data_IF_767245186336
#
_entry.id   IF_767245186336
#
_cell.length_a   1.000
_cell.length_b   1.000
_cell.length_c   1.000
_cell.angle_alpha   90.00
_cell.angle_beta   90.00
_cell.angle_gamma   90.00
#
_symmetry.space_group_name_H-M   'P 1'
#
loop_
_entity.id
_entity.type
_entity.pdbx_description
1 polymer ?
#
# COMPACT_ATOMS: atom_id res chain seq x y z
N UNK A 1 -20.70 -22.94 0.31
CA UNK A 1 -21.42 -24.31 1.25
C UNK A 1 -21.49 -25.25 0.91
N UNK A 2 -22.75 -25.07 0.05
CA UNK A 2 -22.70 -26.46 -0.53
C UNK A 2 -21.65 -27.31 -1.73
N UNK A 3 -20.83 -26.89 -2.25
CA UNK A 3 -20.27 -27.23 -3.52
C UNK A 3 -18.52 -28.18 -2.07
N UNK A 4 -18.74 -27.27 -0.99
CA UNK A 4 -17.30 -27.86 0.27
C UNK A 4 -18.45 -28.95 1.13
N UNK A 5 -19.42 -28.73 1.53
CA UNK A 5 -20.34 -30.15 2.70
C UNK A 5 -20.84 -31.45 1.17
N UNK A 6 -20.96 -31.05 -0.09
CA UNK A 6 -20.90 -32.33 -0.44
C UNK A 6 -19.49 -33.00 -1.39
N UNK A 7 -18.40 -31.72 -1.11
CA UNK A 7 -17.26 -32.62 -1.38
C UNK A 7 -17.13 -33.56 -0.40
N UNK A 8 -16.73 -33.11 1.16
CA UNK A 8 -16.43 -33.62 1.77
C UNK A 8 -17.39 -34.53 2.31
N UNK A 9 -18.67 -34.86 2.72
CA UNK A 9 -19.39 -35.63 2.60
C UNK A 9 -18.59 -37.33 1.44
N UNK A 10 -18.99 -36.88 0.23
CA UNK A 10 -18.50 -37.97 -1.02
C UNK A 10 -16.86 -38.56 -0.53
N UNK A 11 -16.22 -37.67 -0.70
CA UNK A 11 -14.75 -37.78 -0.86
C UNK A 11 -13.79 -38.04 0.09
N UNK A 12 -14.32 -37.44 1.34
CA UNK A 12 -13.70 -37.03 2.35
C UNK A 12 -12.86 -36.27 3.26
N UNK A 13 -13.01 -35.83 4.20
CA UNK A 13 -12.28 -34.24 4.84
C UNK A 13 -11.01 -33.97 4.29
N UNK A 14 -10.12 -35.06 3.82
CA UNK A 14 -8.54 -35.06 3.59
C UNK A 14 -8.56 -34.90 1.73
N UNK A 15 -9.33 -35.06 1.15
CA UNK A 15 -9.66 -34.87 -0.41
C UNK A 15 -8.96 -33.75 -0.47
N UNK A 16 -7.89 -34.08 -1.86
CA UNK A 16 -7.57 -32.38 -2.40
C UNK A 16 -8.48 -31.74 -2.73
N UNK A 17 -10.20 -32.00 -3.29
CA UNK A 17 -10.75 -31.61 -3.53
C UNK A 17 -11.94 -30.81 -2.65
N UNK A 18 -12.01 -31.42 -1.26
CA UNK A 18 -12.46 -30.94 -0.20
C UNK A 18 -11.38 -30.01 0.32
N UNK A 19 -10.23 -29.94 0.57
CA UNK A 19 -9.24 -29.14 0.85
C UNK A 19 -9.47 -27.74 -0.51
N UNK A 20 -9.29 -27.85 -1.69
CA UNK A 20 -9.76 -26.84 -2.06
C UNK A 20 -10.95 -26.08 -2.11
N UNK A 21 -12.13 -26.80 -1.92
CA UNK A 21 -13.45 -26.05 -1.63
C UNK A 21 -13.52 -25.49 -0.23
N UNK A 22 -13.00 -26.24 0.29
CA UNK A 22 -12.56 -25.25 1.86
C UNK A 22 -12.06 -24.26 1.89
N UNK A 23 -11.04 -23.78 1.19
CA UNK A 23 -10.10 -22.48 0.67
C UNK A 23 -10.47 -21.65 -0.18
N UNK A 24 -11.32 -22.11 -1.08
CA UNK A 24 -12.22 -21.15 -2.02
C UNK A 24 -13.61 -20.38 -1.09
N UNK A 25 -14.07 -21.55 -0.02
CA UNK A 25 -15.03 -21.23 0.97
C UNK A 25 -14.70 -20.13 1.80
N UNK A 26 -13.40 -20.43 2.32
CA UNK A 26 -12.76 -19.15 3.40
C UNK A 26 -12.91 -18.21 2.20
N UNK A 27 -12.12 -18.27 1.50
CA UNK A 27 -11.63 -16.57 0.59
C UNK A 27 -12.89 -16.02 -0.12
N UNK A 28 -14.05 -16.62 -0.37
CA UNK A 28 -15.43 -15.91 0.00
C UNK A 28 -15.73 -14.94 0.86
N UNK A 29 -16.04 -15.98 2.08
CA UNK A 29 -16.73 -15.32 3.08
C UNK A 29 -15.26 -14.21 3.45
N UNK A 30 -14.25 -13.84 3.19
CA UNK A 30 -12.92 -12.91 3.34
C UNK A 30 -13.70 -11.61 2.29
N UNK A 31 -13.74 -11.95 1.22
CA UNK A 31 -14.29 -11.50 0.12
C UNK A 31 -15.68 -10.68 0.58
N UNK A 32 -16.71 -11.36 1.25
CA UNK A 32 -17.60 -10.76 1.77
C UNK A 32 -17.68 -9.65 3.27
N UNK A 33 -17.02 -9.97 3.68
CA UNK A 33 -16.26 -9.29 4.99
C UNK A 33 -16.42 -10.05 6.26
N UNK A 34 -16.91 -11.24 5.48
CA UNK A 34 -17.40 -12.50 7.02
C UNK A 34 -15.66 -12.99 8.02
N UNK A 35 -15.24 -12.35 8.40
CA UNK A 35 -13.93 -12.59 8.60
C UNK A 35 -14.17 -13.90 9.68
N UNK A 36 -14.99 -14.09 10.50
CA UNK A 36 -14.84 -14.71 11.86
C UNK A 36 -14.93 -16.32 11.34
N UNK A 37 -15.97 -16.47 9.63
CA UNK A 37 -16.33 -17.86 9.09
C UNK A 37 -14.93 -18.00 8.47
N UNK A 38 -14.10 -16.99 8.26
CA UNK A 38 -13.14 -17.62 7.03
C UNK A 38 -11.80 -17.43 7.85
N UNK A 39 -11.91 -17.07 9.22
CA UNK A 39 -10.90 -17.16 9.92
C UNK A 39 -11.13 -18.65 10.58
N UNK A 40 -12.11 -19.14 11.24
CA UNK A 40 -12.83 -20.20 11.40
C UNK A 40 -12.21 -21.59 10.26
N UNK A 41 -12.62 -21.12 8.98
CA UNK A 41 -11.80 -22.80 7.87
C UNK A 41 -10.83 -22.05 7.91
N UNK A 42 -9.55 -21.20 7.83
CA UNK A 42 -8.14 -20.79 7.84
C UNK A 42 -7.68 -21.55 9.20
N UNK A 43 -8.43 -21.36 10.67
CA UNK A 43 -8.05 -22.35 11.23
C UNK A 43 -7.69 -23.74 11.13
N UNK A 44 -8.61 -24.40 10.27
CA UNK A 44 -9.17 -25.95 9.80
C UNK A 44 -7.93 -26.18 8.78
N UNK A 45 -7.63 -25.06 7.87
CA UNK A 45 -6.75 -25.60 6.63
C UNK A 45 -5.53 -25.77 6.99
N UNK A 46 -4.96 -24.85 8.22
CA UNK A 46 -3.58 -24.28 9.12
C UNK A 46 -3.25 -25.83 9.65
N UNK A 47 -4.32 -26.38 10.55
CA UNK A 47 -4.82 -27.83 11.33
C UNK A 47 -4.36 -28.80 10.52
N UNK A 48 -5.38 -29.21 9.14
CA UNK A 48 -4.78 -30.02 8.19
C UNK A 48 -3.75 -29.82 7.51
N UNK A 49 -2.93 -28.63 7.10
CA UNK A 49 -1.44 -28.36 6.28
C UNK A 49 -0.36 -29.15 7.78
N UNK A 50 -0.87 -28.68 8.91
CA UNK A 50 0.20 -29.46 9.90
C UNK A 50 0.23 -30.69 10.04
N UNK A 51 -0.99 -31.49 10.06
CA UNK A 51 -1.03 -33.05 10.07
C UNK A 51 -0.61 -33.76 9.05
N UNK A 52 -0.90 -32.82 7.75
CA UNK A 52 -0.56 -33.27 6.42
C UNK A 52 0.84 -33.77 5.88
N UNK A 53 1.17 -32.46 6.34
CA UNK A 53 2.70 -32.41 5.71
C UNK A 53 3.73 -31.62 6.48
N UNK A 54 3.59 -31.82 7.63
CA UNK A 54 4.19 -31.17 8.47
C UNK A 54 4.13 -30.01 9.18
N UNK A 55 4.82 -29.44 10.27
CA UNK A 55 4.83 -28.26 11.21
C UNK A 55 5.66 -27.66 10.07
N UNK A 56 6.72 -27.88 9.82
CA UNK A 56 7.69 -27.05 9.41
C UNK A 56 7.83 -26.81 7.42
N UNK A 57 6.63 -27.52 7.16
CA UNK A 57 5.99 -27.53 5.45
C UNK A 57 5.86 -26.06 4.90
N UNK A 58 6.33 -26.19 3.68
CA UNK A 58 6.17 -24.37 2.91
C UNK A 58 4.45 -24.41 2.96
N UNK A 59 3.91 -25.77 2.80
CA UNK A 59 2.15 -25.82 3.06
C UNK A 59 1.99 -25.23 4.31
N UNK A 60 2.15 -25.59 5.42
CA UNK A 60 2.14 -25.30 6.94
C UNK A 60 2.25 -23.33 6.84
N UNK A 61 3.40 -22.97 6.27
CA UNK A 61 4.04 -21.89 6.59
C UNK A 61 2.89 -20.70 5.79
N UNK A 62 2.40 -21.20 4.19
CA UNK A 62 1.37 -20.68 3.18
C UNK A 62 0.23 -20.72 4.30
N UNK A 63 -0.22 -21.69 4.75
CA UNK A 63 -1.56 -21.79 5.75
C UNK A 63 -1.30 -21.06 6.80
N UNK A 64 -0.34 -20.81 7.67
CA UNK A 64 -0.18 -20.10 8.49
C UNK A 64 -0.12 -18.47 7.66
N UNK A 65 0.56 -17.97 6.75
CA UNK A 65 0.65 -16.56 6.60
C UNK A 65 -0.66 -16.31 6.14
N UNK A 66 -1.37 -16.78 5.58
CA UNK A 66 -3.27 -16.61 5.10
C UNK A 66 -4.07 -16.45 6.17
N UNK A 67 -3.78 -17.30 7.32
CA UNK A 67 -4.89 -16.98 8.56
C UNK A 67 -4.28 -15.76 8.78
N UNK A 68 -2.80 -15.80 9.05
CA UNK A 68 -2.26 -14.24 9.63
C UNK A 68 -2.78 -12.55 9.37
N UNK A 69 -2.58 -13.08 8.14
CA UNK A 69 -3.73 -12.09 7.02
C UNK A 69 -4.90 -11.52 7.26
N UNK A 70 -5.73 -13.09 7.09
CA UNK A 70 -7.13 -12.93 7.45
C UNK A 70 -7.40 -11.95 8.72
N UNK A 71 -6.52 -12.14 10.03
CA UNK A 71 -6.39 -11.85 11.24
C UNK A 71 -6.69 -10.44 11.06
N UNK A 72 -5.50 -9.93 10.55
CA UNK A 72 -4.64 -8.52 9.76
C UNK A 72 -5.91 -7.62 9.26
N UNK A 73 -7.17 -8.49 8.08
CA UNK A 73 -7.93 -7.77 7.43
C UNK A 73 -9.18 -7.73 8.62
N UNK A 74 -9.20 -8.97 9.75
CA UNK A 74 -10.36 -8.44 10.53
C UNK A 74 -10.16 -7.57 11.72
N UNK A 75 -9.09 -6.78 11.43
CA UNK A 75 -8.50 -5.62 12.51
C UNK A 75 -8.11 -6.35 13.98
N UNK A 76 -7.54 -7.76 13.85
CA UNK A 76 -7.02 -8.37 14.84
C UNK A 76 -5.83 -8.51 14.89
N UNK A 77 -4.78 -7.65 15.19
CA UNK A 77 -3.45 -7.09 15.03
C UNK A 77 -2.63 -8.37 15.73
N UNK A 78 -3.00 -8.31 17.19
CA UNK A 78 -2.17 -9.15 18.12
C UNK A 78 -2.43 -10.63 17.68
N UNK A 79 -3.81 -11.32 17.38
CA UNK A 79 -3.09 -12.46 16.51
C UNK A 79 -2.66 -12.59 15.28
N UNK A 80 -3.07 -11.26 13.99
CA UNK A 80 -2.03 -11.56 12.98
C UNK A 80 0.03 -11.74 13.51
N UNK A 81 0.00 -10.88 14.37
CA UNK A 81 1.32 -10.63 14.39
C UNK A 81 2.02 -12.30 15.49
N UNK A 82 1.14 -12.14 16.39
CA UNK A 82 1.37 -13.85 16.89
C UNK A 82 2.09 -14.86 15.70
N UNK A 83 0.60 -14.95 14.86
CA UNK A 83 1.26 -16.17 13.58
C UNK A 83 2.39 -15.52 12.77
N UNK A 84 2.62 -14.13 12.12
CA UNK A 84 3.71 -13.59 12.11
C UNK A 84 5.01 -13.94 12.01
N UNK A 85 4.97 -13.74 13.65
CA UNK A 85 6.30 -14.14 14.67
C UNK A 85 6.61 -15.67 14.50
N UNK A 86 5.31 -16.53 14.89
CA UNK A 86 5.76 -18.17 14.75
C UNK A 86 6.20 -18.29 13.26
N UNK A 87 5.32 -18.12 12.21
CA UNK A 87 5.93 -18.22 10.81
C UNK A 87 7.54 -18.01 10.43
N UNK A 88 8.32 -16.44 10.84
CA UNK A 88 9.23 -16.20 10.83
C UNK A 88 9.99 -16.70 11.78
N UNK A 89 10.09 -17.25 12.65
CA UNK A 89 10.99 -17.99 13.61
C UNK A 89 11.09 -19.38 13.25
N UNK A 90 9.94 -19.97 12.13
CA UNK A 90 9.82 -21.28 11.67
C UNK A 90 10.92 -21.88 10.33
N UNK A 91 10.96 -20.66 9.54
CA UNK A 91 11.23 -20.45 8.04
C UNK A 91 12.68 -19.90 8.40
N UNK A 92 13.54 -19.04 9.31
CA UNK A 92 14.64 -18.77 9.74
C UNK A 92 15.06 -19.57 10.41
N UNK A 93 14.41 -20.90 11.13
CA UNK A 93 15.23 -22.06 11.51
C UNK A 93 15.13 -23.24 10.52
N UNK A 94 14.39 -23.22 9.48
CA UNK A 94 14.08 -24.23 8.70
C UNK A 94 14.73 -23.91 7.31
N UNK A 95 14.98 -22.73 6.71
CA UNK A 95 15.78 -22.27 5.37
C UNK A 95 17.12 -21.38 5.56
N UNK A 96 17.23 -21.10 7.05
CA UNK A 96 17.86 -20.00 7.04
C UNK A 96 17.69 -18.20 7.21
N UNK A 97 18.24 -17.64 7.70
CA UNK A 97 17.99 -15.93 7.87
C UNK A 97 18.10 -15.27 6.21
N UNK A 98 18.91 -15.63 5.48
CA UNK A 98 18.95 -15.54 4.01
C UNK A 98 18.03 -15.87 3.42
N UNK A 99 16.82 -16.51 3.51
CA UNK A 99 16.17 -17.29 2.37
C UNK A 99 15.10 -16.40 1.80
N UNK A 100 14.79 -16.13 0.82
CA UNK A 100 13.81 -15.75 0.14
C UNK A 100 12.56 -15.14 1.16
N UNK A 101 11.71 -16.68 1.89
CA UNK A 101 10.95 -16.56 2.37
C UNK A 101 10.93 -16.30 3.82
N UNK A 102 12.14 -16.15 4.20
CA UNK A 102 12.47 -15.49 5.45
C UNK A 102 12.48 -14.29 5.49
N UNK A 103 13.28 -13.61 4.00
CA UNK A 103 12.89 -12.43 3.81
C UNK A 103 11.46 -11.66 4.04
N UNK A 104 10.46 -12.17 2.85
CA UNK A 104 9.70 -12.34 2.82
C UNK A 104 8.48 -11.71 4.45
N UNK A 105 8.26 -13.59 5.23
CA UNK A 105 7.99 -13.44 6.44
C UNK A 105 8.28 -11.99 7.59
N UNK A 106 9.52 -11.82 7.14
CA UNK A 106 10.13 -10.73 8.27
C UNK A 106 9.01 -9.41 7.84
N UNK A 107 9.17 -9.36 6.64
CA UNK A 107 8.26 -8.04 5.96
C UNK A 107 7.27 -7.78 6.30
N UNK A 108 6.26 -9.45 6.09
CA UNK A 108 5.00 -9.47 6.80
C UNK A 108 5.08 -9.26 8.01
N UNK A 109 5.48 -9.26 8.99
CA UNK A 109 5.09 -9.24 10.19
C UNK A 109 5.72 -7.85 10.45
N UNK A 110 6.61 -7.30 9.85
CA UNK A 110 7.01 -5.85 9.89
C UNK A 110 5.38 -4.93 9.87
N UNK A 111 5.00 -5.33 8.40
CA UNK A 111 3.74 -4.78 8.20
C UNK A 111 2.40 -4.86 9.28
N UNK A 112 3.14 -6.47 9.86
CA UNK A 112 1.49 -5.98 10.75
C UNK A 112 1.70 -5.52 12.23
N UNK A 113 2.99 -5.29 12.19
CA UNK A 113 3.35 -3.99 13.45
C UNK A 113 3.19 -2.80 12.94
N UNK A 114 3.47 -2.14 11.86
CA UNK A 114 3.05 -0.94 11.11
C UNK A 114 1.61 -0.97 11.18
N UNK A 115 0.72 -1.82 10.91
CA UNK A 115 -0.39 -1.38 11.10
C UNK A 115 -0.86 -1.19 12.70
N UNK A 116 -0.55 -2.07 12.76
CA UNK A 116 -0.75 -2.05 14.98
C UNK A 116 -0.34 -0.56 15.46
N UNK A 117 0.06 0.05 14.51
CA UNK A 117 1.03 1.49 15.32
C UNK A 117 2.36 0.68 16.01
N UNK A 118 3.05 -0.03 15.70
CA UNK A 118 3.85 -0.66 16.66
C UNK A 118 5.62 -0.13 15.49
N UNK A 119 5.60 1.41 15.40
CA UNK A 119 6.51 1.68 14.11
C UNK A 119 7.47 1.00 14.51
N UNK A 120 8.27 1.44 15.97
CA UNK A 120 10.12 1.55 15.96
C UNK A 120 10.21 -0.19 15.66
N UNK A 121 9.14 -1.51 16.12
CA UNK A 121 9.30 -2.67 15.93
C UNK A 121 8.98 -2.80 14.22
N UNK A 122 8.63 -2.39 13.38
CA UNK A 122 8.52 -2.22 12.41
C UNK A 122 9.49 -2.26 11.07
N UNK A 123 10.25 -0.57 12.34
CA UNK A 123 10.93 -0.45 11.34
C UNK A 123 13.06 -1.08 11.73
N UNK A 124 12.24 -1.36 13.00
CA UNK A 124 13.63 -2.25 12.98
C UNK A 124 13.94 -3.76 12.17
N UNK A 125 12.74 -4.43 12.06
CA UNK A 125 12.70 -4.95 10.83
C UNK A 125 12.82 -5.03 9.37
N UNK A 126 12.64 -3.91 8.80
CA UNK A 126 12.61 -3.36 7.70
C UNK A 126 14.46 -3.04 7.21
N UNK A 127 14.56 -2.36 8.52
CA UNK A 127 15.95 -2.28 8.50
C UNK A 127 16.87 -3.88 8.16
N UNK A 128 16.79 -4.48 8.88
CA UNK A 128 17.03 -5.86 8.61
C UNK A 128 16.69 -6.65 7.53
N UNK A 129 15.39 -6.00 6.72
CA UNK A 129 15.89 -6.82 5.71
C UNK A 129 16.31 -5.80 4.65
N UNK A 130 16.04 -4.46 4.55
CA UNK A 130 17.10 -3.65 3.38
C UNK A 130 18.57 -3.80 3.40
N UNK A 131 19.00 -4.20 5.19
CA UNK A 131 20.79 -4.64 5.11
C UNK A 131 21.23 -5.80 3.79
N UNK A 132 20.01 -6.82 4.61
CA UNK A 132 20.45 -8.69 3.78
C UNK A 132 20.06 -8.34 2.06
N UNK A 133 19.22 -7.90 1.61
CA UNK A 133 18.87 -7.28 0.31
C UNK A 133 19.74 -6.52 -0.49
N UNK A 134 20.22 -6.23 0.20
CA UNK A 134 21.67 -4.85 -0.12
C UNK A 134 23.02 -6.10 -0.16
N UNK A 135 23.21 -6.36 0.87
CA UNK A 135 24.19 -7.28 0.66
C UNK A 135 24.28 -8.50 -0.18
N UNK A 136 23.07 -9.44 -0.65
CA UNK A 136 22.68 -10.67 -1.19
C UNK A 136 22.67 -10.26 -2.62
N UNK A 137 21.86 -9.36 -3.07
CA UNK A 137 21.25 -8.48 -4.56
C UNK A 137 21.95 -7.00 -4.89
N UNK A 138 22.60 -6.53 -4.07
CA UNK A 138 23.28 -5.35 -4.49
C UNK A 138 22.68 -4.01 -4.12
N UNK A 139 23.17 -2.74 -4.06
CA UNK A 139 22.06 -1.65 -4.13
C UNK A 139 20.96 -1.24 -5.04
N UNK A 140 21.70 -1.70 -6.26
CA UNK A 140 20.70 -1.39 -7.21
C UNK A 140 19.51 -2.43 -7.39
N UNK A 141 19.33 -3.33 -6.98
CA UNK A 141 18.61 -4.42 -7.35
C UNK A 141 16.95 -4.27 -6.55
N UNK A 142 15.72 -4.44 -7.49
CA UNK A 142 14.65 -4.08 -7.43
C UNK A 142 14.08 -4.10 -5.78
N UNK A 143 14.29 -5.70 -5.88
CA UNK A 143 14.55 -6.01 -4.32
C UNK A 143 14.99 -4.67 -3.04
N UNK A 144 16.09 -4.51 -3.31
CA UNK A 144 16.74 -3.70 -2.32
C UNK A 144 16.16 -2.18 -2.25
N UNK A 145 15.57 -1.92 -3.61
CA UNK A 145 15.71 -0.43 -3.89
C UNK A 145 13.66 -0.55 -3.42
N UNK A 146 12.82 -1.66 -3.48
CA UNK A 146 11.57 -1.80 -2.85
C UNK A 146 11.89 -1.34 -1.30
N UNK A 147 12.75 -2.56 -0.52
CA UNK A 147 13.26 -2.30 0.94
C UNK A 147 13.06 -0.69 1.38
N UNK A 148 14.41 -0.63 0.60
CA UNK A 148 14.45 0.86 0.96
C UNK A 148 13.23 2.00 0.64
N UNK A 149 12.34 1.90 -0.31
CA UNK A 149 10.96 2.65 -0.15
C UNK A 149 10.73 2.31 1.28
N UNK A 150 10.32 0.99 1.43
CA UNK A 150 9.55 0.73 2.52
C UNK A 150 9.95 1.21 3.89
N UNK A 151 11.39 1.20 4.39
CA UNK A 151 11.76 1.70 5.39
C UNK A 151 11.88 3.06 5.51
N UNK A 152 11.92 3.97 4.17
CA UNK A 152 11.48 5.29 4.52
C UNK A 152 10.30 5.76 4.67
N UNK A 153 9.27 5.42 3.68
CA UNK A 153 7.88 5.04 4.46
C UNK A 153 6.99 4.83 5.65
N UNK A 154 8.23 3.85 6.62
CA UNK A 154 7.86 3.40 7.61
C UNK A 154 8.16 4.55 8.77
N UNK A 155 9.66 5.18 8.64
CA UNK A 155 10.17 6.33 8.86
C UNK A 155 9.00 7.66 8.98
N UNK A 156 8.74 7.80 7.97
CA UNK A 156 7.95 8.85 7.65
C UNK A 156 6.45 8.62 8.55
N UNK A 157 6.29 7.71 8.02
CA UNK A 157 4.53 7.08 9.45
C UNK A 157 4.95 7.04 10.62
N UNK A 158 6.51 7.37 11.42
CA UNK A 158 6.54 7.55 12.69
C UNK A 158 6.83 8.78 13.00
N UNK A 159 7.02 9.77 11.64
CA UNK A 159 7.50 10.75 12.29
C UNK A 159 8.99 11.28 12.06
N UNK A 160 9.37 10.93 11.85
CA UNK A 160 10.88 10.67 11.57
C UNK A 160 11.67 10.88 10.31
N UNK A 161 11.33 12.24 9.75
CA UNK A 161 11.20 12.76 8.73
C UNK A 161 12.92 12.76 8.37
N UNK A 162 13.74 12.97 9.27
CA UNK A 162 14.91 13.40 8.85
C UNK A 162 15.64 12.17 8.82
N UNK A 163 15.09 10.80 8.84
CA UNK A 163 15.71 9.89 8.48
C UNK A 163 15.10 9.13 7.17
N UNK A 164 14.03 9.98 7.02
CA UNK A 164 13.16 9.07 5.48
C UNK A 164 13.29 9.93 4.49
N UNK A 165 13.48 11.21 4.71
CA UNK A 165 13.91 12.02 3.53
C UNK A 165 14.93 11.40 2.56
N UNK A 166 16.44 11.55 3.41
CA UNK A 166 17.56 10.84 2.51
C UNK A 166 17.61 9.12 2.21
N UNK A 167 16.45 8.33 2.68
CA UNK A 167 16.51 7.31 1.64
C UNK A 167 15.39 7.21 0.77
N UNK A 168 14.70 8.28 0.87
CA UNK A 168 13.95 8.87 -0.42
C UNK A 168 14.33 9.32 -1.55
N UNK A 169 15.63 10.12 -1.35
CA UNK A 169 15.93 10.77 -1.96
C UNK A 169 17.36 10.00 -2.72
N UNK A 170 18.54 9.12 -2.00
CA UNK A 170 18.53 7.94 -2.48
C UNK A 170 17.77 7.02 -3.63
N UNK A 171 16.81 6.98 -3.53
CA UNK A 171 15.80 5.90 -3.78
C UNK A 171 16.01 5.97 -5.18
N UNK A 172 15.19 7.70 -5.21
CA UNK A 172 14.47 8.20 -6.41
C UNK A 172 16.31 8.55 -7.43
N UNK A 173 17.27 8.32 -7.15
CA UNK A 173 18.37 8.43 -7.91
C UNK A 173 19.04 7.05 -8.19
N UNK A 174 18.84 6.55 -7.75
CA UNK A 174 19.17 4.57 -8.12
C UNK A 174 18.13 4.08 -8.68
N UNK A 175 16.58 4.51 -8.77
CA UNK A 175 15.53 3.89 -9.79
C UNK A 175 15.71 4.39 -10.56
N UNK A 176 16.36 6.23 -10.74
CA UNK A 176 16.06 7.25 -12.11
C UNK A 176 17.29 6.47 -12.82
N UNK A 177 18.13 6.15 -12.33
CA UNK A 177 19.61 5.62 -12.85
C UNK A 177 19.59 4.52 -13.70
N UNK A 178 18.79 3.86 -12.73
CA UNK A 178 18.51 2.07 -13.44
C UNK A 178 17.27 2.02 -14.32
N UNK A 179 16.30 2.58 -14.37
CA UNK A 179 14.84 2.55 -14.83
C UNK A 179 14.82 3.51 -15.59
N UNK A 180 15.10 4.88 -15.51
CA UNK A 180 15.07 5.81 -16.46
C UNK A 180 14.31 6.79 -15.89
N UNK A 181 14.02 8.05 -16.28
CA UNK A 181 13.16 9.15 -15.85
C UNK A 181 11.64 8.97 -15.62
N UNK A 182 11.65 7.84 -16.92
CA UNK A 182 10.16 7.81 -17.51
C UNK A 182 9.40 6.90 -16.71
N UNK A 183 10.27 5.82 -16.16
CA UNK A 183 9.95 4.45 -15.55
C UNK A 183 8.35 4.84 -14.26
N UNK A 184 7.55 4.21 -14.55
CA UNK A 184 6.71 4.44 -13.14
C UNK A 184 6.85 4.23 -11.98
N UNK A 185 8.16 3.59 -11.26
CA UNK A 185 8.99 3.60 -10.23
C UNK A 185 9.56 4.44 -9.87
N UNK A 186 9.96 5.38 -10.54
CA UNK A 186 10.99 6.96 -10.85
C UNK A 186 9.56 8.24 -10.34
N UNK A 187 8.77 7.66 -10.97
CA UNK A 187 7.39 8.55 -10.96
C UNK A 187 7.04 8.47 -9.42
N UNK A 188 6.46 7.36 -8.89
CA UNK A 188 6.41 7.03 -7.49
C UNK A 188 7.54 7.69 -6.84
N UNK A 189 8.45 6.83 -6.56
CA UNK A 189 9.91 7.66 -6.24
C UNK A 189 9.96 9.15 -5.45
N UNK A 190 9.64 9.86 -7.34
CA UNK A 190 9.71 11.52 -7.23
C UNK A 190 8.00 11.67 -6.12
N UNK A 191 7.38 11.22 -6.19
CA UNK A 191 5.85 11.34 -5.41
C UNK A 191 6.32 11.07 -4.21
N UNK A 192 6.75 10.00 -3.51
CA UNK A 192 7.16 9.57 -2.36
C UNK A 192 8.03 10.73 -1.85
N UNK A 193 9.27 10.98 -2.28
CA UNK A 193 9.83 12.37 -1.60
C UNK A 193 9.27 13.43 -1.51
N UNK A 194 8.74 13.72 -2.17
CA UNK A 194 7.45 15.48 -2.73
C UNK A 194 6.60 14.88 -1.30
N UNK A 195 6.17 14.20 -1.03
CA UNK A 195 5.08 13.65 -0.36
C UNK A 195 5.56 14.09 0.96
N UNK A 196 7.22 13.56 1.49
CA UNK A 196 7.78 13.73 2.75
C UNK A 196 8.12 14.90 2.72
N UNK A 197 8.87 16.31 1.63
CA UNK A 197 9.04 17.47 1.66
C UNK A 197 7.84 18.34 2.31
N UNK A 198 6.36 17.79 1.54
CA UNK A 198 5.31 18.65 2.30
C UNK A 198 5.00 18.01 3.58
N UNK A 199 5.36 17.08 4.35
CA UNK A 199 5.33 16.83 5.52
C UNK A 199 6.11 17.71 6.79
N UNK A 200 7.22 17.89 6.25
CA UNK A 200 8.50 18.51 6.40
C UNK A 200 8.44 20.31 6.11
N UNK A 201 7.03 20.88 5.75
CA UNK A 201 7.06 21.72 5.29
C UNK A 201 7.64 23.05 4.36
N UNK A 202 8.64 21.50 3.68
CA UNK A 202 9.44 22.31 2.71
C UNK A 202 8.46 22.09 1.58
N UNK A 203 8.12 22.98 1.51
CA UNK A 203 6.60 23.25 0.50
C UNK A 203 7.09 23.64 -0.97
N UNK A 204 8.43 24.27 -1.29
CA UNK A 204 8.49 24.53 -2.36
C UNK A 204 9.11 23.73 -2.79
N UNK A 205 10.28 22.98 -2.56
CA UNK A 205 10.44 21.89 -2.98
C UNK A 205 9.49 20.37 -3.03
N UNK A 206 8.58 20.01 -2.65
CA UNK A 206 7.89 19.34 -2.84
C UNK A 206 6.56 19.87 -3.98
N UNK A 207 6.47 21.14 -4.08
CA UNK A 207 5.87 21.19 -5.25
C UNK A 207 6.56 21.20 -6.28
N UNK A 208 8.16 21.39 -6.21
CA UNK A 208 8.24 21.38 -7.88
C UNK A 208 8.94 19.57 -8.51
N UNK A 209 8.85 18.77 -7.52
CA UNK A 209 8.38 17.50 -7.97
C UNK A 209 7.61 17.05 -8.09
N UNK A 210 6.38 17.37 -7.62
CA UNK A 210 4.77 17.64 -7.79
C UNK A 210 4.50 18.31 -9.85
N UNK A 211 4.94 19.06 -9.99
CA UNK A 211 5.22 19.91 -10.96
C UNK A 211 5.59 19.15 -12.07
N UNK A 212 6.69 18.67 -11.81
CA UNK A 212 7.61 17.15 -12.98
C UNK A 212 6.63 16.09 -12.65
N UNK A 213 6.45 15.62 -11.68
CA UNK A 213 5.69 14.68 -12.15
C UNK A 213 4.03 14.75 -13.24
N UNK A 214 3.53 15.81 -12.43
CA UNK A 214 2.76 16.19 -13.60
C UNK A 214 2.58 16.21 -14.72
N UNK A 215 3.87 16.99 -15.28
CA UNK A 215 4.81 16.95 -16.84
C UNK A 215 4.81 16.07 -16.78
N UNK A 216 5.04 15.31 -16.61
CA UNK A 216 5.92 13.71 -16.82
C UNK A 216 4.81 12.88 -16.97
N UNK A 217 3.61 12.34 -16.50
CA UNK A 217 2.29 11.98 -16.39
C UNK A 217 1.94 12.49 -17.67
N UNK A 218 1.47 13.73 -18.29
CA UNK A 218 1.18 14.45 -19.10
C UNK A 218 1.84 14.19 -20.29
N UNK A 219 3.00 13.86 -20.43
CA UNK A 219 3.82 14.03 -21.66
C UNK A 219 3.77 11.90 -21.79
N UNK A 220 3.75 10.80 -21.07
CA UNK A 220 3.77 9.13 -21.14
C UNK A 220 2.07 9.73 -21.30
N UNK A 221 1.53 9.15 -20.41
CA UNK A 221 -0.12 8.63 -20.57
C UNK A 221 -0.89 9.70 -21.04
N UNK A 222 -0.74 10.69 -20.95
CA UNK A 222 -1.34 11.87 -21.34
C UNK A 222 -2.52 12.42 -20.57
N UNK A 223 -2.94 13.64 -21.22
CA UNK A 223 -3.93 14.56 -19.89
C UNK A 223 -5.46 13.86 -19.06
N UNK A 224 -5.98 12.84 -19.91
CA UNK A 224 -7.28 12.34 -19.50
C UNK A 224 -6.91 11.05 -19.00
N UNK A 225 -5.64 10.76 -17.99
CA UNK A 225 -5.64 9.50 -17.44
C UNK A 225 -5.80 9.61 -15.74
N UNK A 226 -5.83 8.75 -15.28
CA UNK A 226 -6.35 8.69 -14.11
C UNK A 226 -5.42 9.65 -13.29
N UNK A 227 -4.10 8.33 -13.60
CA UNK A 227 -2.91 8.95 -12.90
C UNK A 227 -2.45 10.48 -13.12
N UNK A 228 -2.52 10.60 -14.28
CA UNK A 228 -2.30 12.47 -14.66
C UNK A 228 -3.42 13.32 -13.50
N UNK A 229 -4.91 12.75 -13.36
CA UNK A 229 -5.79 13.33 -13.02
C UNK A 229 -5.81 13.51 -11.21
N UNK A 230 -4.64 12.51 -10.96
CA UNK A 230 -4.32 12.41 -10.00
C UNK A 230 -3.27 13.01 -9.15
N UNK A 231 -2.47 13.15 -9.82
CA UNK A 231 -1.11 14.30 -9.86
C UNK A 231 -1.44 15.43 -9.96
N UNK A 232 -2.56 16.19 -10.88
CA UNK A 232 -2.81 17.63 -11.03
C UNK A 232 -3.41 17.51 -9.51
N UNK A 233 -4.52 16.64 -8.71
CA UNK A 233 -4.85 16.98 -7.17
C UNK A 233 -3.69 16.86 -6.62
N UNK A 234 -2.83 16.34 -6.68
CA UNK A 234 -1.63 16.19 -5.48
C UNK A 234 -1.08 17.75 -5.65
N UNK A 235 -0.85 18.66 -7.20
CA UNK A 235 0.15 19.40 -7.19
C UNK A 235 -0.92 20.62 -7.06
N UNK A 236 -2.17 20.47 -7.04
CA UNK A 236 -3.22 21.36 -6.20
C UNK A 236 -3.32 21.51 -4.94
N UNK A 237 -3.27 20.43 -4.46
CA UNK A 237 -3.06 20.36 -2.85
C UNK A 237 -1.66 20.59 -2.17
N UNK A 238 -0.89 20.78 -3.06
CA UNK A 238 0.79 21.20 -2.01
C UNK A 238 0.52 22.95 -2.36
N UNK A 239 0.10 23.03 -3.89
CA UNK A 239 -0.26 24.74 -4.23
C UNK A 239 -0.75 25.40 -2.67
N UNK A 240 -2.20 24.75 -2.49
CA UNK A 240 -2.96 25.05 -1.82
C UNK A 240 -2.47 25.09 0.14
N UNK A 241 -1.91 24.41 0.05
CA UNK A 241 -1.29 23.97 1.90
C UNK A 241 0.31 25.13 1.12
N UNK A 242 0.81 25.77 0.78
CA UNK A 242 1.76 26.73 0.48
C UNK A 242 0.32 28.28 0.61
N UNK A 243 -0.62 28.30 0.81
CA UNK A 243 -1.31 29.05 0.74
C UNK A 243 -1.29 29.89 -1.12
N UNK A 244 -0.98 29.57 -1.51
CA UNK A 244 -0.75 29.47 -3.31
C UNK A 244 -2.24 29.45 -4.16
N UNK A 245 -2.87 29.91 -3.67
CA UNK A 245 -4.43 29.63 -3.81
C UNK A 245 -4.65 29.95 -5.41
N UNK A 246 -3.61 30.80 -5.71
CA UNK A 246 -3.92 31.20 -7.60
C UNK A 246 -3.92 30.46 -8.34
N UNK A 247 -2.45 29.74 -8.08
CA UNK A 247 -2.04 28.46 -8.25
C UNK A 247 -3.13 27.09 -8.26
N UNK A 248 -3.37 27.00 -7.28
CA UNK A 248 -4.18 25.50 -6.84
C UNK A 248 -5.70 25.46 -7.97
N UNK A 249 -6.38 27.08 -7.29
CA UNK A 249 -7.53 26.74 -8.04
C UNK A 249 -7.73 26.20 -9.64
N UNK A 250 -7.29 26.60 -10.24
CA UNK A 250 -7.31 26.76 -11.72
C UNK A 250 -7.19 25.15 -12.08
N UNK A 251 -6.16 24.26 -11.61
CA UNK A 251 -5.84 22.67 -11.23
C UNK A 251 -6.91 21.98 -10.85
N UNK A 252 -7.70 22.35 -9.69
CA UNK A 252 -8.61 21.65 -9.55
C UNK A 252 -9.99 21.83 -10.21
N UNK A 253 -10.19 23.39 -10.78
CA UNK A 253 -11.11 23.21 -11.44
C UNK A 253 -10.35 22.45 -13.26
N UNK A 254 -9.57 22.40 -13.34
CA UNK A 254 -9.54 21.31 -14.49
C UNK A 254 -9.87 20.19 -14.11
N UNK A 255 -9.14 19.64 -12.87
CA UNK A 255 -9.80 18.73 -12.87
C UNK A 255 -10.80 17.92 -12.12
N UNK A 256 -11.91 18.63 -11.91
CA UNK A 256 -13.12 18.05 -11.48
C UNK A 256 -13.74 18.12 -12.98
N UNK A 257 -13.49 19.13 -14.13
CA UNK A 257 -14.51 19.23 -15.38
C UNK A 257 -13.47 18.02 -16.15
N UNK A 258 -12.58 17.61 -16.10
CA UNK A 258 -12.08 16.42 -16.33
C UNK A 258 -12.35 15.32 -15.92
N UNK A 259 -12.23 15.31 -14.60
CA UNK A 259 -13.42 13.84 -14.52
C UNK A 259 -14.59 13.85 -14.73
N UNK A 260 -15.13 15.17 -14.56
CA UNK A 260 -16.87 15.46 -15.05
C UNK A 260 -16.85 14.47 -16.01
N UNK A 261 -16.17 15.04 -17.25
CA UNK A 261 -15.97 14.55 -18.26
C UNK A 261 -16.18 13.22 -18.58
N UNK A 262 -14.92 12.42 -18.15
CA UNK A 262 -14.46 10.97 -18.12
C UNK A 262 -15.50 9.85 -17.47
N UNK A 263 -15.73 10.60 -15.88
CA UNK A 263 -16.16 9.92 -15.41
C UNK A 263 -17.50 9.52 -15.02
N UNK A 264 -18.28 11.10 -15.12
CA UNK A 264 -19.81 11.51 -14.74
C UNK A 264 -19.70 12.32 -13.57
N UNK A 265 -20.65 13.03 -13.19
CA UNK A 265 -20.52 14.19 -12.22
C UNK A 265 -20.62 13.48 -11.14
N UNK A 266 -21.91 12.11 -11.07
CA UNK A 266 -21.85 11.22 -9.44
C UNK A 266 -21.17 10.65 -9.33
N UNK A 267 -19.85 10.03 -9.80
CA UNK A 267 -18.76 9.49 -9.95
C UNK A 267 -18.15 9.76 -8.09
N UNK A 268 -17.79 9.06 -7.41
CA UNK A 268 -17.30 8.93 -5.93
C UNK A 268 -15.74 10.22 -5.84
N UNK A 269 -15.06 9.54 -7.16
CA UNK A 269 -13.69 10.56 -7.04
C UNK A 269 -14.15 11.75 -7.95
N UNK A 270 -15.17 11.82 -8.52
CA UNK A 270 -15.38 13.49 -9.19
C UNK A 270 -15.99 14.03 -8.02
N UNK A 271 -17.15 13.69 -7.37
CA UNK A 271 -17.60 14.20 -5.65
C UNK A 271 -16.20 14.29 -4.80
N UNK A 272 -15.22 13.83 -5.10
CA UNK A 272 -14.17 14.12 -4.13
C UNK A 272 -13.56 15.57 -4.92
N UNK A 273 -13.22 15.72 -6.29
CA UNK A 273 -12.56 16.97 -6.74
C UNK A 273 -13.36 17.84 -6.29
N UNK A 274 -15.09 17.71 -6.52
CA UNK A 274 -15.62 18.89 -6.41
C UNK A 274 -15.56 19.50 -4.79
N UNK A 275 -15.17 18.13 -4.08
CA UNK A 275 -15.09 18.97 -2.61
C UNK A 275 -14.06 19.94 -2.41
N UNK A 276 -12.69 19.15 -3.25
CA UNK A 276 -11.58 19.57 -3.21
C UNK A 276 -11.40 21.24 -3.66
N UNK A 277 -11.88 21.90 -4.63
CA UNK A 277 -12.32 22.75 -5.32
C UNK A 277 -13.20 23.96 -4.41
N UNK A 278 -14.16 23.29 -3.66
CA UNK A 278 -14.68 24.02 -3.11
C UNK A 278 -13.98 24.64 -1.57
N UNK A 279 -13.54 23.22 -1.47
CA UNK A 279 -12.45 23.89 0.02
C UNK A 279 -11.46 24.78 0.25
N UNK A 280 -10.80 24.87 -1.64
CA UNK A 280 -10.08 26.13 -2.55
C UNK A 280 -10.63 27.28 -2.48
N UNK A 281 -11.81 26.95 -2.64
CA UNK A 281 -12.66 28.51 -3.57
C UNK A 281 -12.76 28.89 -1.67
N UNK A 282 -13.26 27.98 -0.40
CA UNK A 282 -13.21 28.66 0.70
C UNK A 282 -12.13 29.43 1.51
N UNK A 283 -11.17 28.95 1.37
CA UNK A 283 -9.65 29.25 1.47
C UNK A 283 -9.25 30.21 0.56
N UNK A 284 -9.58 30.71 -0.24
CA UNK A 284 -9.55 32.07 -0.78
C UNK A 284 -10.46 32.85 -0.57
N UNK A 285 -11.60 32.99 0.32
CA UNK A 285 -12.88 33.36 0.42
C UNK A 285 -13.71 33.67 -0.53
N UNK A 286 -13.90 33.05 -1.33
CA UNK A 286 -14.38 32.68 -3.16
C UNK A 286 -15.80 31.71 -2.18
N UNK A 287 -16.69 32.57 -1.20
CA UNK A 287 -17.73 31.21 -0.51
C UNK A 287 -19.12 31.05 -1.67
N UNK A 288 -19.13 32.37 -2.22
CA UNK A 288 -20.45 31.96 -3.21
C UNK A 288 -20.07 30.89 -4.44
N UNK A 289 -18.71 31.12 -4.96
CA UNK A 289 -18.45 29.85 -5.97
C UNK A 289 -18.52 28.26 -5.20
N UNK A 290 -17.81 28.31 -4.11
CA UNK A 290 -18.08 27.11 -3.37
C UNK A 290 -19.74 26.85 -3.08
N UNK A 291 -20.28 27.53 -3.24
CA UNK A 291 -21.75 27.71 -3.07
C UNK A 291 -22.55 26.91 -4.09
N UNK A 292 -21.84 27.40 -5.41
CA UNK A 292 -22.59 27.04 -6.70
C UNK A 292 -22.16 25.77 -7.18
N UNK A 293 -20.81 25.42 -7.23
CA UNK A 293 -20.81 23.95 -6.69
C UNK A 293 -21.52 22.72 -6.55
N UNK A 294 -22.05 23.23 -5.04
CA UNK A 294 -23.60 22.20 -4.83
C UNK A 294 -24.84 22.42 -5.24
N UNK A 295 -24.98 23.07 -5.76
CA UNK A 295 -26.51 23.67 -6.70
C UNK A 295 -27.56 24.37 -5.73
N UNK A 296 -26.71 24.95 -4.49
CA UNK A 296 -27.78 25.94 -3.75
C UNK A 296 -27.62 27.30 -4.30
N UNK A 297 -29.15 27.99 -4.81
CA UNK A 297 -28.96 29.16 -4.99
C UNK A 297 -28.23 30.37 -4.17
#
# INVERSE_FOLDING_TARGET
EQVFSGRSRVLGPDHRSTLTARDHLADTYWEAGRFDEAITLKKQILADAMRIMGPDSTGASAARLNLAATYRDAGRLNEAIALYKQNLDDVARTLGLDHPETLASRHSLAGAYRDAGRLDEAISLYQENLEEFTRLAGPDHPETLASRATLAGAYQAAGRLDEAIPLFEQNLDDIARTLGLDHPETLASRHSLAGAYRDTGRLDEAIALFEQNLTDFIRILGPDRPDTFTSRSTLASAYQAAGRLDEAIPLFEQNLKDRTRTLGPAHPVTLTSRNNLANAYLAAGRTEEAKKLFGTP
#
